data_IF_956624029233
#
_entry.id   IF_956624029233
#
_cell.length_a   1.000
_cell.length_b   1.000
_cell.length_c   1.000
_cell.angle_alpha   90.00
_cell.angle_beta   90.00
_cell.angle_gamma   90.00
#
_symmetry.space_group_name_H-M   'P 1'
#
loop_
_entity.id
_entity.type
_entity.pdbx_description
1 polymer ?
#
# COMPACT_ATOMS: atom_id res chain seq x y z
N UNK A 1 14.38 5.93 3.29
CA UNK A 1 13.90 7.42 3.38
C UNK A 1 13.94 7.84 4.65
N UNK A 2 14.31 8.47 4.84
CA UNK A 2 14.70 9.37 6.37
C UNK A 2 13.62 10.15 6.70
N UNK A 3 12.57 10.49 6.04
CA UNK A 3 11.16 10.95 6.23
C UNK A 3 10.07 9.83 7.19
N UNK A 4 10.64 8.77 6.47
CA UNK A 4 9.50 7.84 6.78
C UNK A 4 10.04 7.22 8.61
N UNK A 5 11.22 6.61 8.52
CA UNK A 5 11.85 6.75 9.50
C UNK A 5 11.68 7.45 10.97
N UNK A 6 12.38 8.78 10.63
CA UNK A 6 11.44 10.06 11.78
C UNK A 6 9.92 10.16 12.05
N UNK A 7 9.30 9.99 11.26
CA UNK A 7 7.38 9.76 11.36
C UNK A 7 7.02 8.71 12.39
N UNK A 8 7.67 7.55 12.02
CA UNK A 8 7.70 6.29 13.03
C UNK A 8 8.40 6.21 14.59
N UNK A 9 9.62 7.33 14.48
CA UNK A 9 10.19 7.21 15.81
C UNK A 9 9.05 8.65 16.43
N UNK A 10 8.87 9.78 15.56
CA UNK A 10 7.91 10.58 16.36
C UNK A 10 6.45 10.26 17.13
N UNK A 11 6.24 9.53 15.93
CA UNK A 11 3.96 9.44 16.31
C UNK A 11 4.28 7.44 15.96
N UNK A 12 5.20 7.00 15.79
CA UNK A 12 4.86 5.42 16.25
C UNK A 12 4.59 4.48 17.76
N UNK A 13 3.67 4.36 17.75
CA UNK A 13 3.40 3.07 19.42
C UNK A 13 4.12 1.69 19.26
N UNK A 14 4.79 1.03 20.02
CA UNK A 14 5.13 -0.19 20.28
C UNK A 14 3.97 -0.68 21.11
N UNK A 15 3.40 -1.38 20.56
CA UNK A 15 2.19 -2.86 21.35
C UNK A 15 2.70 -3.69 21.84
N UNK A 16 2.62 -4.63 22.98
CA UNK A 16 2.87 -5.65 23.38
C UNK A 16 2.46 -6.96 21.94
N UNK A 17 3.40 -7.57 22.15
CA UNK A 17 3.63 -8.86 20.77
C UNK A 17 3.93 -8.13 19.41
N UNK A 18 5.35 -6.68 19.85
CA UNK A 18 5.64 -5.82 19.02
C UNK A 18 5.57 -5.77 17.74
N UNK A 19 4.31 -5.02 17.71
CA UNK A 19 3.24 -4.60 16.53
C UNK A 19 3.22 -3.14 16.84
N UNK A 20 3.90 -3.09 15.61
CA UNK A 20 4.13 -1.15 15.23
C UNK A 20 2.75 -0.64 15.20
N UNK A 21 1.72 0.61 16.23
CA UNK A 21 0.84 0.96 15.42
C UNK A 21 1.56 2.51 15.31
N UNK A 22 0.99 2.65 13.79
CA UNK A 22 1.15 4.21 13.17
C UNK A 22 -0.57 5.00 12.45
N UNK A 23 -1.26 4.58 13.34
CA UNK A 23 -2.60 4.87 12.86
C UNK A 23 -2.82 6.37 12.41
N UNK A 24 -1.72 7.25 12.76
CA UNK A 24 -1.73 9.26 12.71
C UNK A 24 -1.21 9.37 11.28
N UNK A 25 -0.95 8.35 10.72
CA UNK A 25 -0.44 8.36 9.23
C UNK A 25 -0.56 7.95 8.37
N UNK A 26 -0.66 6.41 8.75
CA UNK A 26 -0.93 5.48 7.46
C UNK A 26 -2.40 4.48 7.82
N UNK A 27 -3.01 4.16 8.93
CA UNK A 27 -3.60 3.32 8.88
C UNK A 27 -4.98 3.56 8.97
N UNK A 28 -5.17 5.03 9.93
CA UNK A 28 -6.26 5.27 9.98
C UNK A 28 -6.51 6.16 9.77
N UNK A 29 -5.32 7.47 9.86
CA UNK A 29 -5.53 8.07 9.59
C UNK A 29 -4.08 8.28 8.57
N UNK A 30 -4.69 9.37 6.96
CA UNK A 30 -3.06 9.09 6.41
C UNK A 30 -2.62 10.66 6.30
N UNK A 31 -1.17 10.83 6.58
CA UNK A 31 -0.46 12.04 5.67
C UNK A 31 -0.51 11.62 4.23
N UNK A 32 -1.42 12.50 3.55
CA UNK A 32 -1.06 12.39 2.05
C UNK A 32 -0.02 13.34 1.78
N UNK A 33 0.77 13.95 2.56
CA UNK A 33 2.08 14.63 1.72
C UNK A 33 3.33 13.31 2.17
N UNK A 34 3.26 12.59 3.26
CA UNK A 34 4.08 11.71 3.35
C UNK A 34 3.90 10.31 2.49
N UNK A 35 2.44 10.44 2.28
CA UNK A 35 2.37 8.72 0.97
C UNK A 35 2.70 8.99 -0.31
N UNK A 36 2.96 10.72 -0.87
CA UNK A 36 3.12 10.96 -2.14
C UNK A 36 4.36 10.99 -2.14
N UNK A 37 5.61 11.55 -1.00
CA UNK A 37 6.80 11.41 -1.21
C UNK A 37 7.06 9.35 -1.38
N UNK A 38 6.52 8.91 -0.61
CA UNK A 38 6.80 7.38 -0.62
C UNK A 38 6.40 6.63 -1.62
N UNK A 39 5.28 7.34 -2.70
CA UNK A 39 4.95 7.24 -4.21
C UNK A 39 6.05 7.24 -5.06
N UNK A 40 6.72 8.84 -4.66
CA UNK A 40 7.44 9.15 -5.77
C UNK A 40 8.47 8.45 -5.60
N UNK A 41 9.22 8.09 -4.23
CA UNK A 41 10.17 6.84 -4.14
C UNK A 41 10.05 6.05 -4.40
N UNK A 42 8.90 5.13 -4.28
CA UNK A 42 8.88 4.11 -5.32
C UNK A 42 8.72 4.03 -6.94
N UNK A 43 8.22 5.11 -7.65
CA UNK A 43 8.52 5.65 -8.71
C UNK A 43 9.97 5.58 -9.44
N UNK A 44 10.51 6.54 -8.79
CA UNK A 44 12.15 6.29 -8.75
C UNK A 44 12.90 5.47 -8.75
N UNK A 45 12.61 4.23 -7.86
CA UNK A 45 13.26 2.81 -7.71
C UNK A 45 12.79 2.19 -8.74
N UNK A 46 11.39 2.05 -9.35
CA UNK A 46 11.19 1.44 -10.27
C UNK A 46 11.31 1.84 -11.91
N UNK A 47 12.12 3.60 -11.86
CA UNK A 47 11.93 4.06 -13.27
C UNK A 47 12.61 3.57 -14.59
N UNK A 48 13.92 2.44 -14.31
CA UNK A 48 13.96 1.86 -15.22
C UNK A 48 13.50 0.49 -15.67
N UNK A 49 12.45 0.27 -14.59
CA UNK A 49 11.60 -1.00 -15.23
C UNK A 49 10.48 -0.23 -16.34
N UNK A 50 9.91 -1.45 -16.74
CA UNK A 50 8.59 -1.32 -17.67
C UNK A 50 7.12 -1.68 -16.99
N UNK A 51 7.20 -0.60 -15.87
CA UNK A 51 5.47 -0.63 -14.78
C UNK A 51 4.63 -0.47 -15.67
N UNK A 52 3.99 -1.35 -16.10
CA UNK A 52 2.41 -0.73 -16.63
C UNK A 52 1.03 -0.77 -15.46
N UNK A 53 1.75 -1.15 -14.77
CA UNK A 53 -0.03 -0.96 -13.13
C UNK A 53 0.56 -1.33 -12.16
N UNK A 54 0.27 -0.99 -11.34
CA UNK A 54 0.14 -0.70 -9.87
C UNK A 54 -0.92 -1.70 -9.08
N UNK A 55 -0.44 -2.82 -8.49
CA UNK A 55 -1.28 -3.60 -7.68
C UNK A 55 -1.10 -3.53 -5.80
N UNK A 56 -1.79 -3.43 -5.29
CA UNK A 56 -2.23 -3.39 -3.94
C UNK A 56 -3.26 -4.29 -3.07
N UNK A 57 -3.30 -4.28 -1.75
CA UNK A 57 -4.40 -5.23 -1.24
C UNK A 57 -4.95 -4.10 -0.46
N UNK A 58 -6.59 -4.37 0.10
CA UNK A 58 -7.48 -3.09 0.53
C UNK A 58 -6.89 -3.02 2.42
N UNK A 59 -7.10 -2.41 3.21
CA UNK A 59 -7.33 -1.20 2.62
C UNK A 59 -6.69 0.00 2.71
N UNK A 60 -5.47 -0.27 3.74
CA UNK A 60 -3.83 1.04 3.97
C UNK A 60 -2.95 0.84 3.32
N UNK A 61 -2.83 -0.31 1.78
CA UNK A 61 -2.04 -0.50 1.61
C UNK A 61 -2.34 0.34 -0.16
N UNK A 62 -3.93 1.04 -0.10
CA UNK A 62 -4.40 2.09 -1.69
C UNK A 62 -3.09 3.50 -0.91
N UNK A 63 -3.76 3.98 -0.22
CA UNK A 63 -2.80 5.72 0.08
C UNK A 63 -1.50 5.52 -0.86
N UNK A 64 -0.04 4.84 -0.18
CA UNK A 64 0.94 4.58 -1.01
C UNK A 64 0.72 4.03 -2.37
N UNK A 65 -0.11 3.01 -2.82
CA UNK A 65 0.21 2.75 -4.23
C UNK A 65 -0.80 3.83 -4.95
N UNK A 66 -1.88 4.64 -4.50
CA UNK A 66 -2.17 5.32 -5.55
C UNK A 66 -0.81 6.75 -5.35
N UNK A 67 -0.43 7.17 -4.47
CA UNK A 67 0.72 7.79 -5.01
C UNK A 67 1.78 7.31 -6.02
N UNK A 68 2.34 6.07 -6.17
CA UNK A 68 3.02 5.35 -6.71
C UNK A 68 2.34 5.24 -8.30
N UNK A 69 1.23 4.68 -8.47
CA UNK A 69 0.83 5.03 -9.46
C UNK A 69 0.51 6.35 -10.32
N UNK A 70 0.06 7.50 -9.66
CA UNK A 70 -0.01 8.68 -9.93
C UNK A 70 1.65 9.35 -10.81
N UNK A 71 2.64 8.64 -9.81
CA UNK A 71 4.31 9.41 -10.18
C UNK A 71 4.53 8.30 -11.81
N UNK A 72 3.92 6.99 -11.70
CA UNK A 72 4.40 6.24 -12.77
C UNK A 72 3.88 6.27 -13.74
N UNK A 73 2.58 7.37 -13.74
CA UNK A 73 1.33 7.59 -14.57
C UNK A 73 0.99 6.10 -15.40
N UNK A 74 0.46 5.31 -14.18
CA UNK A 74 0.03 3.58 -14.78
C UNK A 74 -1.18 4.06 -13.90
N UNK A 75 -2.20 2.92 -14.31
CA UNK A 75 -3.32 2.37 -13.21
C UNK A 75 -3.02 1.30 -12.46
N UNK A 76 -3.96 2.08 -11.38
CA UNK A 76 -3.59 1.40 -9.72
C UNK A 76 -5.02 0.82 -9.76
N UNK A 77 -4.63 -1.12 -9.88
CA UNK A 77 -5.70 -2.01 -9.11
C UNK A 77 -5.23 -2.63 -7.66
N UNK A 78 -6.45 -2.57 -6.89
CA UNK A 78 -6.58 -3.31 -5.44
C UNK A 78 -7.35 -4.33 -5.49
N UNK A 79 -6.85 -5.68 -4.79
CA UNK A 79 -7.56 -6.67 -4.03
C UNK A 79 -8.30 -6.27 -3.01
N UNK A 80 -9.76 -7.19 -2.73
CA UNK A 80 -10.55 -7.16 -1.86
C UNK A 80 -10.41 -8.43 -0.96
N UNK A 81 -10.22 -8.26 0.35
CA UNK A 81 -10.40 -9.70 1.02
C UNK A 81 -12.05 -10.20 1.49
N UNK A 82 -13.04 -9.45 0.78
CA UNK A 82 -14.62 -9.95 0.92
C UNK A 82 -14.81 -9.73 -0.59
N UNK A 83 -15.75 -10.76 -0.87
CA UNK A 83 -16.25 -11.06 -1.97
C UNK A 83 -17.14 -9.30 -1.87
N UNK A 84 -16.88 -9.11 -3.31
CA UNK A 84 -17.75 -7.96 -3.37
C UNK A 84 -19.14 -8.03 -4.97
N UNK A 85 -20.15 -7.57 -3.88
CA UNK A 85 -21.40 -8.25 -4.80
C UNK A 85 -21.52 -7.92 -6.05
N UNK A 86 -20.15 -6.97 -6.69
CA UNK A 86 -20.39 -6.77 -8.00
C UNK A 86 -19.22 -7.41 -9.05
N UNK A 87 -18.41 -8.34 -8.15
CA UNK A 87 -17.17 -8.90 -8.87
C UNK A 87 -18.04 -10.59 -9.69
N UNK A 88 -18.21 -10.25 -10.34
CA UNK A 88 -18.50 -11.53 -11.56
C UNK A 88 -17.32 -12.20 -11.82
N UNK A 89 -16.95 -13.35 -10.67
CA UNK A 89 -16.02 -15.05 -11.10
C UNK A 89 -15.07 -14.79 -12.25
N UNK A 90 -14.67 -14.29 -12.79
CA UNK A 90 -13.06 -13.84 -13.45
C UNK A 90 -11.94 -13.64 -13.06
N UNK A 91 -11.48 -14.71 -12.81
CA UNK A 91 -9.79 -14.73 -12.12
C UNK A 91 -9.74 -14.71 -10.91
N UNK A 92 -9.86 -14.85 -9.36
CA UNK A 92 -9.37 -14.83 -8.71
C UNK A 92 -8.45 -16.09 -8.28
N UNK A 93 -7.27 -15.06 -8.62
CA UNK A 93 -6.25 -16.33 -7.89
C UNK A 93 -5.46 -15.54 -6.95
N UNK A 94 -5.05 -16.17 -5.73
CA UNK A 94 -4.62 -15.77 -4.56
C UNK A 94 -3.02 -15.80 -4.81
N UNK A 95 -3.11 -14.13 -4.85
CA UNK A 95 -1.74 -13.60 -4.85
C UNK A 95 -0.70 -13.96 -2.88
N UNK A 96 -0.20 -14.60 -3.09
CA UNK A 96 0.68 -14.75 -1.77
C UNK A 96 1.09 -13.61 -1.41
N UNK A 97 1.10 -12.74 -0.55
CA UNK A 97 1.58 -11.54 -0.17
C UNK A 97 2.63 -11.55 0.83
N UNK A 98 3.80 -11.42 0.74
CA UNK A 98 5.31 -11.55 1.72
C UNK A 98 4.37 -10.85 2.79
N UNK A 99 3.97 -9.62 3.17
CA UNK A 99 3.91 -8.75 4.13
C UNK A 99 2.44 -8.99 5.13
N UNK A 100 1.00 -9.77 4.68
CA UNK A 100 0.24 -10.40 5.65
C UNK A 100 -0.02 -11.49 5.08
N UNK A 101 0.20 -12.53 6.46
CA UNK A 101 0.03 -14.02 5.95
C UNK A 101 -1.57 -14.02 5.66
N UNK A 102 -2.50 -13.43 5.00
CA UNK A 102 -3.53 -13.78 3.90
C UNK A 102 -3.93 -13.72 2.96
N UNK A 103 -4.65 -14.41 1.84
CA UNK A 103 -4.99 -14.57 1.12
C UNK A 103 -5.87 -13.45 0.59
N UNK A 104 -5.66 -12.54 -0.47
CA UNK A 104 -6.77 -11.39 -0.98
C UNK A 104 -6.88 -11.90 -2.72
N UNK A 105 -8.04 -11.45 -2.98
CA UNK A 105 -9.10 -11.84 -4.18
C UNK A 105 -8.12 -10.60 -5.00
N UNK A 106 -7.94 -10.53 -6.27
CA UNK A 106 -7.85 -9.56 -7.11
C UNK A 106 -8.17 -9.54 -8.57
#
# INVERSE_FOLDING_TARGET
MDLLKKRIEEDGTVLPGNVLKVDNFLNHQVDSLLMDKIGAEFARLFKDEKITKVVTVESSGIAPALTTAIHLGVPLIFARKHKSLTLTDNFIRPVFTLIQNKSAMI
#
